data_IF_958926126310
#
_entry.id   IF_958926126310
#
_cell.length_a   1.000
_cell.length_b   1.000
_cell.length_c   1.000
_cell.angle_alpha   90.00
_cell.angle_beta   90.00
_cell.angle_gamma   90.00
#
_symmetry.space_group_name_H-M   'P 1'
#
loop_
_entity.id
_entity.type
_entity.pdbx_description
1 polymer ?
#
# COMPACT_ATOMS: atom_id res chain seq x y z
N UNK A 1 40.49 74.63 18.00
CA UNK A 1 40.67 75.50 19.53
C UNK A 1 41.89 75.25 19.83
N UNK A 2 42.74 76.66 20.17
CA UNK A 2 43.82 76.32 20.94
C UNK A 2 42.95 76.80 22.35
N UNK A 3 43.72 76.10 23.02
CA UNK A 3 44.03 77.22 24.66
C UNK A 3 45.06 76.25 25.54
N UNK A 4 46.55 77.40 25.26
CA UNK A 4 47.11 78.12 26.18
C UNK A 4 47.96 77.17 26.78
N UNK A 5 49.64 77.13 26.04
CA UNK A 5 50.52 77.33 26.24
C UNK A 5 50.90 78.09 28.21
N UNK A 6 50.94 77.18 29.04
CA UNK A 6 51.51 77.50 30.43
C UNK A 6 52.86 77.57 30.04
N UNK A 7 53.66 78.34 29.30
CA UNK A 7 55.19 78.61 29.52
C UNK A 7 55.63 78.82 31.44
N UNK A 8 55.92 77.34 31.63
CA UNK A 8 56.83 77.67 33.01
C UNK A 8 58.26 78.04 32.84
N UNK A 9 58.75 79.43 33.12
CA UNK A 9 59.83 79.91 32.53
C UNK A 9 61.09 79.69 33.99
N UNK A 10 61.13 78.87 34.17
CA UNK A 10 62.31 78.24 34.52
C UNK A 10 63.17 76.97 34.29
N UNK A 11 63.31 76.82 32.94
CA UNK A 11 64.58 75.98 32.57
C UNK A 11 65.12 76.46 32.11
N UNK A 12 66.22 77.24 32.59
CA UNK A 12 67.42 77.68 32.37
C UNK A 12 68.01 76.16 32.90
N UNK A 13 69.31 75.52 31.81
CA UNK A 13 69.75 74.31 31.94
C UNK A 13 70.24 74.17 32.92
N UNK A 14 69.77 73.69 34.00
CA UNK A 14 71.14 73.27 35.44
C UNK A 14 71.01 71.95 35.08
N UNK A 15 72.36 72.21 34.19
CA UNK A 15 72.94 71.34 33.88
C UNK A 15 73.88 70.40 35.04
N UNK A 16 74.01 68.75 35.33
CA UNK A 16 74.83 68.72 36.28
C UNK A 16 76.45 69.35 36.31
N UNK A 17 76.92 69.32 35.60
CA UNK A 17 78.18 70.54 35.40
C UNK A 17 77.84 71.92 35.93
N UNK A 18 76.65 72.50 35.60
CA UNK A 18 76.55 73.94 36.12
C UNK A 18 76.25 73.79 37.98
N UNK A 19 75.61 72.84 38.53
CA UNK A 19 75.23 72.39 39.65
C UNK A 19 76.20 72.33 40.95
N UNK A 20 77.18 71.17 40.09
CA UNK A 20 78.82 71.27 40.16
C UNK A 20 79.40 72.28 40.66
N UNK A 21 79.60 73.35 39.80
CA UNK A 21 80.32 74.47 39.58
C UNK A 21 80.23 75.62 40.86
N UNK A 22 78.56 75.46 40.97
CA UNK A 22 77.77 76.31 42.22
C UNK A 22 78.34 75.56 43.60
N UNK A 23 78.25 74.20 43.78
CA UNK A 23 78.74 73.56 44.54
C UNK A 23 80.09 73.81 45.15
N UNK A 24 81.24 73.72 44.57
CA UNK A 24 82.29 74.05 44.30
C UNK A 24 83.09 75.44 44.89
N UNK A 25 82.21 76.71 44.25
CA UNK A 25 82.22 77.66 44.74
C UNK A 25 81.53 78.24 46.35
N UNK A 26 80.86 77.02 46.68
CA UNK A 26 79.91 77.21 47.92
C UNK A 26 81.49 76.62 48.79
N UNK A 27 81.67 75.22 48.51
CA UNK A 27 82.46 74.51 49.38
C UNK A 27 83.91 75.76 49.82
N UNK A 28 84.47 76.01 48.47
CA UNK A 28 85.46 76.86 48.17
C UNK A 28 85.01 78.49 49.56
N UNK A 29 84.52 78.89 49.67
CA UNK A 29 83.48 79.58 50.75
C UNK A 29 83.25 79.28 51.95
N UNK A 30 83.32 78.30 52.13
CA UNK A 30 83.03 77.80 53.28
C UNK A 30 84.01 76.96 53.94
N UNK A 31 85.39 76.54 52.93
CA UNK A 31 86.59 76.32 53.42
C UNK A 31 86.05 74.95 54.18
N UNK A 32 85.82 73.74 53.52
CA UNK A 32 85.52 72.43 53.65
C UNK A 32 86.61 71.90 52.85
N UNK A 33 87.28 70.77 53.68
CA UNK A 33 88.64 69.74 53.42
C UNK A 33 88.34 69.06 52.22
N UNK A 34 89.14 68.84 51.31
CA UNK A 34 89.69 67.98 50.35
C UNK A 34 89.07 66.78 50.24
N UNK A 35 89.08 66.17 51.73
CA UNK A 35 88.55 64.86 51.83
C UNK A 35 86.83 64.89 52.14
N UNK A 36 86.00 65.91 52.76
CA UNK A 36 84.97 66.19 53.08
C UNK A 36 84.03 66.34 51.72
N UNK A 37 84.54 66.97 50.92
CA UNK A 37 84.14 67.33 49.37
C UNK A 37 84.47 66.06 48.19
N UNK A 38 85.62 65.29 48.35
CA UNK A 38 85.81 63.88 48.23
C UNK A 38 84.93 63.23 48.28
N UNK A 39 84.37 63.04 49.64
CA UNK A 39 83.50 62.06 50.08
C UNK A 39 81.89 62.54 49.72
N UNK A 40 81.65 63.81 49.60
CA UNK A 40 80.26 64.51 49.13
C UNK A 40 80.47 64.32 47.55
N UNK A 41 81.49 64.32 47.08
CA UNK A 41 81.46 64.42 45.15
C UNK A 41 81.09 62.44 45.57
N UNK A 42 81.20 61.78 45.79
CA UNK A 42 81.58 60.21 45.28
C UNK A 42 79.94 59.89 46.09
N UNK A 43 79.10 60.44 46.88
CA UNK A 43 77.62 59.57 47.13
C UNK A 43 76.84 60.35 46.09
N UNK A 44 77.66 61.91 45.61
CA UNK A 44 76.57 62.52 44.26
C UNK A 44 76.95 61.24 43.29
N UNK A 45 77.88 60.89 43.08
CA UNK A 45 78.56 60.10 41.69
C UNK A 45 77.56 58.28 42.23
N UNK A 46 77.83 58.31 43.89
CA UNK A 46 76.97 56.94 43.81
C UNK A 46 75.47 56.64 43.57
N UNK A 47 74.51 58.40 43.95
CA UNK A 47 73.33 58.58 43.69
C UNK A 47 72.91 58.30 42.55
N UNK A 48 73.56 59.12 41.28
CA UNK A 48 73.39 59.14 39.95
C UNK A 48 73.49 57.82 39.50
N UNK A 49 74.59 57.26 39.96
CA UNK A 49 74.73 55.61 39.07
C UNK A 49 73.45 54.76 39.93
N UNK A 50 72.72 55.09 40.96
CA UNK A 50 71.68 54.30 41.48
C UNK A 50 70.19 55.04 40.53
N UNK A 51 70.23 56.01 40.19
CA UNK A 51 69.27 56.40 39.41
C UNK A 51 69.17 55.61 38.20
N UNK A 52 70.43 56.28 37.56
CA UNK A 52 70.93 55.18 36.18
C UNK A 52 70.60 53.65 36.19
N UNK A 53 71.05 52.85 37.37
CA UNK A 53 70.69 52.01 37.55
C UNK A 53 69.26 50.72 37.59
N UNK A 54 68.65 52.33 38.07
CA UNK A 54 67.27 51.91 38.76
C UNK A 54 66.33 52.28 37.56
N UNK A 55 66.66 52.92 36.57
CA UNK A 55 66.06 53.36 34.92
C UNK A 55 66.22 52.17 34.27
N UNK A 56 67.61 51.96 34.39
CA UNK A 56 68.09 50.43 33.30
C UNK A 56 67.23 49.45 33.54
N UNK A 57 66.87 48.88 34.67
CA UNK A 57 66.39 48.08 35.79
C UNK A 57 64.47 47.85 35.10
N UNK A 58 64.52 49.19 35.21
CA UNK A 58 62.65 49.59 34.55
C UNK A 58 62.37 49.39 33.45
N UNK A 59 63.54 49.81 32.43
CA UNK A 59 63.52 49.79 30.92
C UNK A 59 63.67 48.48 30.71
N UNK A 60 64.65 47.53 31.06
CA UNK A 60 64.68 46.37 31.37
C UNK A 60 63.49 45.41 31.58
N UNK A 61 62.61 45.32 32.73
CA UNK A 61 61.46 44.84 33.41
C UNK A 61 60.24 45.42 32.53
N UNK A 62 60.34 46.37 31.19
CA UNK A 62 59.44 46.98 30.67
C UNK A 62 59.79 45.61 29.39
N UNK A 63 61.12 46.05 28.79
CA UNK A 63 61.45 45.13 27.89
C UNK A 63 60.88 43.98 27.73
N UNK A 64 61.38 43.10 29.23
CA UNK A 64 61.01 41.90 29.63
C UNK A 64 59.76 41.12 29.13
N UNK A 65 58.40 42.24 29.72
CA UNK A 65 57.22 42.36 29.36
C UNK A 65 56.37 41.89 28.08
N UNK A 66 57.69 43.24 27.56
CA UNK A 66 56.85 43.31 25.87
C UNK A 66 57.25 41.96 25.35
N UNK A 67 58.58 41.45 25.42
CA UNK A 67 58.92 40.19 24.52
C UNK A 67 57.86 39.05 25.32
N UNK A 68 57.49 38.87 26.31
CA UNK A 68 56.53 38.05 27.08
C UNK A 68 55.21 38.15 26.39
N UNK A 69 54.89 39.17 26.28
CA UNK A 69 53.44 39.88 25.51
C UNK A 69 53.04 39.14 23.96
N UNK A 70 54.28 39.79 23.63
CA UNK A 70 54.71 38.92 21.93
C UNK A 70 54.78 37.82 21.86
N UNK A 71 55.54 36.66 22.94
CA UNK A 71 55.79 35.53 23.02
C UNK A 71 54.15 34.71 23.34
N UNK A 72 53.40 35.41 24.12
CA UNK A 72 52.11 34.97 24.37
C UNK A 72 51.10 35.32 23.29
N UNK A 73 51.05 36.67 22.59
CA UNK A 73 50.36 36.70 21.40
C UNK A 73 50.59 35.53 20.30
N UNK A 74 51.92 35.46 20.40
CA UNK A 74 52.24 34.10 18.66
C UNK A 74 52.23 32.96 19.35
N UNK A 75 51.92 32.32 20.24
CA UNK A 75 51.59 31.07 20.64
C UNK A 75 50.13 31.05 20.63
N UNK A 76 49.29 32.07 21.33
CA UNK A 76 47.88 32.20 20.79
C UNK A 76 47.66 32.11 18.98
N UNK A 77 47.80 33.12 18.71
CA UNK A 77 48.05 32.90 16.83
C UNK A 77 48.15 31.34 16.09
N UNK A 78 49.17 30.43 16.92
CA UNK A 78 49.53 29.54 16.49
C UNK A 78 48.41 28.35 16.83
N UNK A 79 48.27 28.68 17.89
CA UNK A 79 47.16 27.65 18.60
C UNK A 79 45.74 28.01 17.59
N UNK A 80 45.01 28.89 17.03
CA UNK A 80 44.05 29.44 16.50
C UNK A 80 43.96 29.04 15.05
N UNK A 81 45.39 29.18 14.28
CA UNK A 81 46.02 28.66 12.97
C UNK A 81 45.74 26.91 12.89
N UNK A 82 46.37 26.50 14.28
CA UNK A 82 45.94 25.24 14.35
C UNK A 82 44.91 24.49 14.57
N UNK A 83 44.07 24.96 14.99
CA UNK A 83 42.63 25.00 15.36
C UNK A 83 41.76 24.98 14.27
N UNK A 84 41.80 26.35 13.17
CA UNK A 84 41.49 26.35 12.17
C UNK A 84 42.09 25.24 10.85
N UNK A 85 42.55 25.04 10.73
CA UNK A 85 43.79 23.94 10.16
C UNK A 85 44.21 24.62 8.91
N UNK A 86 44.58 25.95 8.91
CA UNK A 86 44.93 27.08 8.18
C UNK A 86 46.59 26.82 8.00
N UNK A 87 47.23 26.21 6.97
CA UNK A 87 48.76 26.01 6.85
C UNK A 87 48.94 27.75 6.29
N UNK A 88 48.49 28.26 6.36
CA UNK A 88 49.44 29.79 6.17
C UNK A 88 50.16 30.52 7.18
N UNK A 89 50.73 29.46 7.98
CA UNK A 89 51.76 29.52 8.49
C UNK A 89 53.29 30.67 8.03
N UNK A 90 52.88 30.71 7.06
CA UNK A 90 53.68 31.42 6.20
C UNK A 90 54.08 33.00 6.51
N UNK A 91 52.87 33.69 6.91
CA UNK A 91 52.08 35.02 7.53
C UNK A 91 52.30 35.36 8.74
N UNK A 92 52.94 34.26 9.57
CA UNK A 92 53.07 34.67 10.62
C UNK A 92 54.36 36.07 10.58
N UNK A 93 54.46 37.00 11.12
CA UNK A 93 55.14 38.12 10.90
C UNK A 93 56.50 37.80 11.70
N UNK A 94 58.09 37.46 10.63
CA UNK A 94 59.02 36.63 10.89
C UNK A 94 59.83 37.75 11.80
N UNK A 95 60.79 37.72 12.20
CA UNK A 95 61.38 38.29 13.51
C UNK A 95 61.89 39.07 13.15
N UNK A 96 61.76 40.24 11.90
CA UNK A 96 63.27 40.89 11.63
C UNK A 96 63.23 42.36 11.34
N UNK A 97 61.55 42.97 11.26
CA UNK A 97 61.29 44.11 10.85
C UNK A 97 60.67 45.10 11.65
N UNK A 98 61.59 46.09 12.58
CA UNK A 98 60.99 46.82 13.13
C UNK A 98 60.91 46.64 15.23
N UNK A 99 60.62 47.80 15.63
CA UNK A 99 60.28 47.85 17.02
C UNK A 99 59.36 46.78 17.72
N UNK A 100 59.91 45.59 18.91
CA UNK A 100 59.12 44.96 19.80
C UNK A 100 57.60 45.63 19.98
N UNK A 101 57.15 47.15 20.22
CA UNK A 101 56.01 47.87 19.83
C UNK A 101 55.32 47.46 18.60
N UNK A 102 55.83 48.14 17.54
CA UNK A 102 55.84 47.32 16.35
C UNK A 102 55.23 45.88 15.70
N UNK A 103 55.81 44.88 16.51
CA UNK A 103 55.55 43.78 16.24
C UNK A 103 54.28 43.34 16.92
N UNK A 104 54.70 43.87 18.19
CA UNK A 104 52.85 43.89 18.86
C UNK A 104 52.00 44.64 18.59
N UNK A 105 51.94 45.44 17.82
CA UNK A 105 50.77 46.80 16.91
C UNK A 105 50.30 45.18 15.91
N UNK A 106 51.47 45.34 15.30
CA UNK A 106 50.81 44.53 13.98
C UNK A 106 50.30 42.62 14.00
N UNK A 107 50.76 42.01 15.60
CA UNK A 107 50.09 41.01 15.82
C UNK A 107 48.35 41.24 16.29
N UNK A 108 48.42 42.53 17.31
CA UNK A 108 47.18 42.80 17.74
C UNK A 108 45.64 42.56 16.97
N UNK A 109 46.01 43.50 14.99
CA UNK A 109 44.84 43.08 14.27
C UNK A 109 44.48 41.88 13.90
N UNK A 110 45.73 40.78 13.48
CA UNK A 110 45.47 39.69 12.91
C UNK A 110 44.92 38.39 14.29
N UNK A 111 44.94 38.46 15.36
CA UNK A 111 44.59 37.73 16.27
C UNK A 111 43.23 38.47 16.26
N UNK A 112 42.70 39.17 16.53
CA UNK A 112 41.42 39.36 16.50
C UNK A 112 40.48 39.21 15.42
N UNK A 113 41.07 39.49 13.74
CA UNK A 113 40.66 39.04 12.99
C UNK A 113 40.23 37.16 12.98
N UNK A 114 41.44 36.49 13.64
CA UNK A 114 41.48 35.16 13.83
C UNK A 114 40.39 34.72 14.81
N UNK A 115 40.13 35.40 16.27
CA UNK A 115 39.47 34.88 17.02
C UNK A 115 37.99 35.72 16.76
N UNK A 116 37.61 36.45 15.47
CA UNK A 116 36.16 36.56 14.48
C UNK A 116 35.91 35.17 13.93
N UNK A 117 36.72 34.88 13.09
CA UNK A 117 36.84 33.77 12.42
C UNK A 117 36.67 32.32 12.91
N UNK A 118 37.18 32.12 14.23
CA UNK A 118 37.28 30.83 15.45
C UNK A 118 35.64 31.12 15.86
N UNK A 119 35.02 32.51 16.45
CA UNK A 119 33.84 32.61 17.01
C UNK A 119 32.49 32.05 15.17
N UNK A 120 33.18 32.46 14.10
CA UNK A 120 31.77 32.08 13.33
C UNK A 120 31.83 31.10 12.96
N UNK A 121 33.30 30.51 12.79
CA UNK A 121 32.87 28.93 12.84
C UNK A 121 32.80 28.06 13.49
N UNK A 122 32.37 28.35 15.22
CA UNK A 122 32.26 27.43 16.09
C UNK A 122 31.10 27.94 16.16
N UNK A 123 30.29 28.47 15.83
CA UNK A 123 28.68 29.25 15.30
C UNK A 123 28.04 28.54 14.45
N UNK A 124 28.79 28.09 13.07
CA UNK A 124 28.30 27.31 12.57
C UNK A 124 28.46 25.67 11.89
N UNK A 125 29.70 25.37 13.02
CA UNK A 125 29.56 23.79 14.20
C UNK A 125 28.71 23.54 14.63
N UNK A 126 28.02 23.92 15.42
CA UNK A 126 27.09 24.39 16.41
C UNK A 126 26.16 24.19 15.68
N UNK A 127 25.41 25.04 14.74
CA UNK A 127 24.33 25.39 13.94
C UNK A 127 24.04 23.76 13.47
N UNK A 128 25.03 23.67 12.68
CA UNK A 128 25.14 22.27 11.41
C UNK A 128 25.12 20.72 12.51
N UNK A 129 25.31 20.55 13.45
CA UNK A 129 25.60 19.74 14.55
C UNK A 129 23.89 19.75 15.29
N UNK A 130 23.34 20.76 15.52
CA UNK A 130 21.95 20.41 16.28
C UNK A 130 21.37 20.49 14.76
N UNK A 131 20.94 20.89 13.67
CA UNK A 131 20.39 20.51 12.80
C UNK A 131 20.38 18.55 12.62
N UNK A 132 21.99 18.51 12.07
CA UNK A 132 22.00 16.94 12.41
C UNK A 132 21.47 16.04 13.27
N UNK A 133 21.78 16.47 14.89
CA UNK A 133 20.93 15.51 15.59
C UNK A 133 19.53 15.54 16.17
N UNK A 134 18.85 17.38 15.43
CA UNK A 134 17.52 17.07 15.14
C UNK A 134 17.10 16.27 13.79
N UNK A 135 17.96 15.94 13.03
CA UNK A 135 17.43 14.96 11.82
C UNK A 135 17.79 13.97 12.06
N UNK A 136 18.41 13.17 13.02
CA UNK A 136 18.46 12.02 13.42
C UNK A 136 17.35 11.70 14.59
N UNK A 137 17.39 12.49 15.33
CA UNK A 137 16.16 12.39 16.75
C UNK A 137 14.72 12.17 15.79
N UNK A 138 14.45 12.71 14.73
CA UNK A 138 12.99 12.75 13.61
C UNK A 138 13.09 11.56 13.38
N UNK A 139 14.47 11.06 12.64
CA UNK A 139 14.31 9.10 11.68
C UNK A 139 14.59 8.60 12.68
N UNK A 140 15.32 8.55 14.16
CA UNK A 140 14.97 7.32 15.15
C UNK A 140 13.50 7.31 16.32
N UNK A 141 12.82 8.64 15.85
CA UNK A 141 11.74 8.61 16.59
C UNK A 141 12.23 9.28 18.08
N UNK A 142 13.13 9.36 18.26
CA UNK A 142 13.44 9.78 19.96
C UNK A 142 13.22 11.24 19.98
N UNK A 143 12.62 12.04 19.25
CA UNK A 143 12.26 13.30 19.35
C UNK A 143 11.76 13.97 21.08
N UNK A 144 10.92 13.05 21.47
CA UNK A 144 10.12 13.69 22.74
C UNK A 144 11.63 13.18 23.96
N UNK A 145 12.89 13.07 23.66
CA UNK A 145 13.99 13.05 24.29
C UNK A 145 15.04 14.58 24.19
N UNK A 146 14.40 15.21 23.02
CA UNK A 146 15.89 16.32 22.71
C UNK A 146 15.24 17.74 22.80
N UNK A 147 13.85 17.44 23.23
CA UNK A 147 13.62 19.01 23.92
C UNK A 147 14.80 19.93 25.04
N UNK A 148 15.00 19.08 25.73
CA UNK A 148 15.77 19.36 26.90
C UNK A 148 17.91 19.26 26.29
N UNK A 149 18.09 18.73 25.31
CA UNK A 149 19.32 18.45 25.57
C UNK A 149 20.48 19.57 25.01
N UNK A 150 20.67 19.75 25.61
CA UNK A 150 22.06 20.88 25.52
C UNK A 150 22.84 20.69 24.30
N UNK A 151 23.03 22.38 23.59
CA UNK A 151 23.66 22.42 22.57
C UNK A 151 25.24 21.34 22.53
N UNK A 152 25.46 20.83 21.05
CA UNK A 152 26.13 20.06 20.71
C UNK A 152 27.28 20.63 21.10
N UNK A 153 28.14 19.92 22.18
CA UNK A 153 29.71 20.30 22.50
C UNK A 153 30.14 20.38 21.09
N UNK A 154 30.81 21.59 20.80
CA UNK A 154 31.64 21.55 19.46
C UNK A 154 32.85 21.21 19.78
N UNK A 155 33.70 20.53 19.65
CA UNK A 155 35.23 20.30 19.33
C UNK A 155 36.05 21.53 18.95
N UNK A 156 36.41 22.52 20.19
CA UNK A 156 37.02 24.00 19.54
C UNK A 156 38.77 23.68 18.86
N UNK A 157 39.13 22.29 19.32
CA UNK A 157 40.46 21.98 18.56
C UNK A 157 40.97 21.79 17.42
N UNK A 158 39.59 21.08 16.82
CA UNK A 158 39.93 20.92 14.75
C UNK A 158 38.44 21.98 14.55
N UNK A 159 38.87 22.99 14.08
CA UNK A 159 37.68 24.24 12.92
C UNK A 159 37.94 23.68 11.87
N UNK A 160 38.27 22.87 11.27
CA UNK A 160 39.04 22.78 9.97
C UNK A 160 37.63 22.73 9.26
N UNK A 161 37.85 23.74 7.87
CA UNK A 161 36.85 23.59 6.72
C UNK A 161 36.63 22.28 6.66
N UNK A 162 37.79 21.25 5.86
CA UNK A 162 37.47 20.24 5.88
C UNK A 162 36.31 18.99 6.87
N UNK A 163 36.64 19.22 7.73
CA UNK A 163 35.82 18.72 8.99
C UNK A 163 34.44 19.45 8.54
N UNK A 164 34.12 20.71 8.77
CA UNK A 164 32.96 21.39 8.12
C UNK A 164 32.06 21.02 7.10
N UNK A 165 33.16 20.85 5.82
CA UNK A 165 32.67 20.36 4.87
C UNK A 165 31.97 18.85 4.88
N UNK A 166 32.72 17.91 5.98
CA UNK A 166 32.46 16.22 5.78
C UNK A 166 31.12 16.26 6.87
N UNK A 167 30.64 17.40 7.63
CA UNK A 167 29.03 17.38 8.75
C UNK A 167 28.20 18.18 7.79
N UNK A 168 28.45 18.84 6.35
CA UNK A 168 27.54 19.31 5.70
C UNK A 168 27.32 18.21 4.69
N UNK A 169 28.34 17.17 4.19
CA UNK A 169 27.96 16.28 3.81
C UNK A 169 26.96 15.42 3.71
N UNK A 170 27.56 15.20 5.38
CA UNK A 170 26.54 14.35 6.37
C UNK A 170 25.07 14.34 6.54
N UNK A 171 24.61 16.36 6.71
CA UNK A 171 23.80 16.82 6.97
C UNK A 171 22.77 16.38 5.67
N UNK A 172 23.61 16.57 4.44
CA UNK A 172 22.67 16.68 2.64
C UNK A 172 22.35 14.78 2.67
N UNK A 173 22.87 14.51 3.21
CA UNK A 173 22.60 12.86 3.16
C UNK A 173 21.52 12.76 4.44
N UNK A 174 21.41 12.75 5.36
CA UNK A 174 20.58 12.83 6.36
C UNK A 174 19.17 13.67 5.91
N UNK A 175 19.04 14.90 5.44
CA UNK A 175 18.14 15.26 4.06
C UNK A 175 17.77 14.64 3.24
N UNK A 176 18.84 14.06 2.91
CA UNK A 176 18.00 12.97 1.37
C UNK A 176 17.18 11.78 2.37
N UNK A 177 17.68 11.12 2.85
CA UNK A 177 16.96 9.95 3.61
C UNK A 177 15.71 10.74 4.43
N UNK A 178 15.83 11.61 4.96
CA UNK A 178 14.26 12.22 5.42
C UNK A 178 13.37 12.56 4.40
N UNK A 179 13.67 12.98 3.38
CA UNK A 179 12.93 12.45 1.95
C UNK A 179 11.90 11.50 1.72
N UNK A 180 13.24 10.59 1.24
CA UNK A 180 13.07 9.32 0.68
C UNK A 180 12.06 8.85 1.71
N UNK A 181 12.57 8.81 3.31
CA UNK A 181 11.30 7.67 3.84
C UNK A 181 10.05 8.46 4.12
N UNK A 182 10.36 9.86 4.24
CA UNK A 182 8.95 10.47 3.98
C UNK A 182 7.88 10.24 2.43
N UNK A 183 8.83 10.04 1.64
CA UNK A 183 7.86 9.44 0.19
C UNK A 183 7.21 7.99 0.69
N UNK A 184 8.09 7.39 1.25
CA UNK A 184 7.81 5.55 1.63
C UNK A 184 6.72 5.82 2.25
N UNK A 185 6.73 6.34 3.24
CA UNK A 185 5.48 6.69 4.14
C UNK A 185 4.28 7.14 3.61
N UNK A 186 4.20 7.84 2.91
CA UNK A 186 3.25 8.44 1.52
C UNK A 186 2.70 7.48 1.27
N UNK A 187 4.09 6.54 0.12
CA UNK A 187 3.34 5.45 -0.41
C UNK A 187 2.89 4.56 0.18
N UNK A 188 3.22 3.99 1.29
CA UNK A 188 2.70 3.19 1.90
C UNK A 188 1.30 3.50 2.79
N UNK A 189 1.43 4.96 3.16
CA UNK A 189 -0.03 5.00 3.39
C UNK A 189 -1.11 5.62 2.72
N UNK A 190 -0.79 5.76 1.40
CA UNK A 190 -1.64 4.83 0.07
C UNK A 190 -1.84 3.66 -0.05
N UNK A 191 -1.26 3.12 0.19
CA UNK A 191 -1.65 1.41 -0.09
C UNK A 191 -2.56 0.60 1.00
N UNK A 192 -2.17 1.53 2.15
CA UNK A 192 -3.03 1.39 3.43
C UNK A 192 -4.61 1.82 2.90
N UNK A 193 -4.86 3.19 1.86
CA UNK A 193 -5.98 3.40 1.65
C UNK A 193 -6.29 2.43 1.30
N UNK A 194 -5.81 2.34 0.00
CA UNK A 194 -6.50 1.55 -1.00
C UNK A 194 -6.97 0.07 -0.58
N UNK A 195 -6.09 -0.60 0.45
CA UNK A 195 -6.52 -1.75 0.92
C UNK A 195 -7.59 -1.43 1.79
N UNK A 196 -8.10 -0.88 2.43
CA UNK A 196 -8.86 -0.16 3.48
C UNK A 196 -10.19 -0.39 2.56
N UNK A 197 -10.05 0.44 1.81
CA UNK A 197 -11.48 0.89 0.48
C UNK A 197 -11.76 -0.66 -0.18
N UNK A 198 -11.06 -1.60 -0.48
CA UNK A 198 -11.74 -2.72 -1.17
C UNK A 198 -11.87 -3.56 -0.11
N UNK A 199 -11.51 -3.64 1.21
CA UNK A 199 -12.03 -4.61 2.04
C UNK A 199 -13.17 -3.84 3.11
N UNK A 200 -13.43 -2.68 2.65
CA UNK A 200 -14.16 -2.12 3.39
C UNK A 200 -14.30 -1.81 4.79
N UNK A 201 -13.01 -1.28 5.07
CA UNK A 201 -12.49 -0.93 6.58
C UNK A 201 -12.56 0.18 6.88
N UNK A 202 -12.33 0.38 7.66
CA UNK A 202 -12.07 1.87 8.43
C UNK A 202 -10.65 2.75 8.34
N UNK A 203 -10.45 3.26 7.16
CA UNK A 203 -9.05 3.66 7.02
C UNK A 203 -7.92 4.39 8.77
N UNK A 204 -9.40 4.98 8.95
CA UNK A 204 -9.01 5.74 10.08
C UNK A 204 -8.37 4.93 11.28
N UNK A 205 -9.51 4.31 11.90
CA UNK A 205 -9.15 3.47 12.80
C UNK A 205 -7.68 2.37 12.66
N UNK A 206 -7.62 2.05 11.43
CA UNK A 206 -5.98 1.40 11.22
C UNK A 206 -4.91 2.28 10.95
N UNK A 207 -5.18 3.66 10.55
CA UNK A 207 -3.89 4.41 10.31
C UNK A 207 -3.47 4.97 12.38
N UNK A 208 -4.51 5.35 12.85
CA UNK A 208 -4.25 5.73 14.26
C UNK A 208 -3.64 4.89 14.84
N UNK A 209 -3.97 3.64 15.05
CA UNK A 209 -3.35 2.31 15.63
C UNK A 209 -1.91 2.52 15.08
N UNK A 210 -1.52 2.97 14.12
CA UNK A 210 -0.05 2.64 13.16
C UNK A 210 0.78 4.39 14.29
N UNK A 211 0.35 5.01 13.76
CA UNK A 211 0.54 6.24 14.26
C UNK A 211 -0.37 7.55 14.56
N UNK A 212 -1.06 8.73 15.32
CA UNK A 212 -2.07 9.05 15.23
C UNK A 212 -1.53 10.32 14.22
N UNK A 213 -0.34 10.52 14.18
CA UNK A 213 0.47 11.65 13.03
C UNK A 213 0.48 11.59 11.30
N UNK A 214 -0.18 10.29 11.27
CA UNK A 214 -0.23 9.61 9.69
C UNK A 214 -2.02 9.90 9.29
N UNK A 215 -2.32 10.37 9.84
CA UNK A 215 -3.88 10.80 9.61
C UNK A 215 -3.67 12.39 8.63
N UNK A 216 -4.93 12.06 7.85
CA UNK A 216 -5.27 13.12 6.68
C UNK A 216 -4.99 14.83 7.39
N UNK A 217 -5.33 14.73 8.58
CA UNK A 217 -5.55 16.09 9.50
C UNK A 217 -4.68 16.55 9.95
N UNK A 218 -3.25 15.71 9.57
CA UNK A 218 -1.88 16.46 9.96
C UNK A 218 -0.96 16.61 8.91
N UNK A 219 -0.71 17.68 8.77
CA UNK A 219 0.22 17.94 7.85
C UNK A 219 1.68 17.26 7.33
N UNK A 220 2.13 17.14 6.36
CA UNK A 220 2.73 16.15 5.36
C UNK A 220 3.92 15.96 6.68
N UNK A 221 4.77 17.50 6.69
CA UNK A 221 6.19 17.79 7.54
C UNK A 221 5.90 17.09 9.44
N UNK A 222 4.45 16.84 9.64
CA UNK A 222 4.56 16.41 10.78
C UNK A 222 4.35 14.94 10.79
N UNK A 223 4.28 14.35 10.20
CA UNK A 223 4.68 12.91 9.90
C UNK A 223 5.09 12.38 10.36
N UNK A 224 5.06 11.28 11.33
CA UNK A 224 6.18 10.52 11.88
C UNK A 224 7.11 9.43 10.78
N UNK A 225 8.48 9.35 10.55
CA UNK A 225 9.36 8.88 9.74
C UNK A 225 10.31 7.79 10.34
N UNK A 226 9.83 7.52 11.68
CA UNK A 226 10.97 6.77 12.81
C UNK A 226 10.70 5.68 12.17
N UNK A 227 11.45 4.54 12.45
CA UNK A 227 11.83 3.38 12.03
C UNK A 227 10.38 2.47 12.11
N UNK A 228 10.69 3.03 14.00
CA UNK A 228 9.02 2.76 14.55
C UNK A 228 8.07 2.23 13.66
N UNK A 229 7.58 3.54 13.16
CA UNK A 229 6.36 4.15 12.36
C UNK A 229 6.60 3.18 11.01
N UNK A 230 7.24 3.48 10.24
CA UNK A 230 7.92 2.59 8.95
C UNK A 230 7.48 0.91 9.21
N UNK A 231 8.07 0.41 10.02
CA UNK A 231 8.09 -1.21 10.68
C UNK A 231 6.38 -1.49 10.63
N UNK A 232 5.74 -0.41 11.75
CA UNK A 232 4.39 -0.95 12.24
C UNK A 232 3.50 -0.66 11.07
N UNK A 233 3.84 0.49 10.42
CA UNK A 233 3.22 0.87 8.95
C UNK A 233 3.26 -0.57 7.54
N UNK A 234 4.68 -0.68 7.67
CA UNK A 234 4.72 -2.36 7.12
C UNK A 234 4.19 -3.47 7.14
N UNK A 235 4.11 -3.36 8.74
CA UNK A 235 3.36 -4.30 9.06
C UNK A 235 1.88 -4.80 8.87
N UNK A 236 0.99 -3.42 8.80
CA UNK A 236 -0.56 -2.98 8.33
C UNK A 236 -0.74 -3.60 7.45
N UNK A 237 0.20 -3.18 6.56
CA UNK A 237 0.11 -3.71 4.94
C UNK A 237 0.03 -4.85 4.52
N UNK A 238 0.92 -5.44 5.16
CA UNK A 238 1.23 -7.20 5.65
C UNK A 238 0.05 -7.75 5.84
N UNK A 239 -0.59 -7.18 6.63
CA UNK A 239 -1.76 -7.72 7.62
C UNK A 239 -3.08 -7.50 6.56
N UNK A 240 -3.29 -6.28 6.20
CA UNK A 240 -4.36 -6.04 5.28
C UNK A 240 -4.06 -7.00 4.03
N UNK A 241 -2.67 -7.50 3.39
CA UNK A 241 -2.60 -7.99 2.02
C UNK A 241 -3.16 -9.38 2.50
N UNK A 242 -2.83 -10.05 3.69
CA UNK A 242 -3.34 -11.14 3.97
C UNK A 242 -4.58 -11.40 3.70
N UNK A 243 -5.22 -10.76 4.93
CA UNK A 243 -6.63 -10.22 5.05
C UNK A 243 -7.35 -10.26 3.55
N UNK A 244 -6.84 -9.25 2.76
CA UNK A 244 -7.45 -9.37 1.44
C UNK A 244 -7.42 -11.04 0.56
N UNK A 245 -6.49 -11.53 0.80
CA UNK A 245 -6.05 -13.09 0.35
C UNK A 245 -6.82 -13.68 1.34
N UNK A 246 -7.10 -13.87 1.94
CA UNK A 246 -8.37 -14.78 2.91
C UNK A 246 -9.43 -14.71 2.33
N UNK A 247 -10.38 -13.42 2.66
CA UNK A 247 -11.30 -13.04 2.20
C UNK A 247 -11.76 -13.38 0.65
N UNK A 248 -10.69 -13.16 -0.03
CA UNK A 248 -10.91 -13.38 -1.97
C UNK A 248 -11.25 -14.62 -2.18
N UNK A 249 -10.24 -15.54 -1.05
CA UNK A 249 -10.78 -17.32 -1.10
C UNK A 249 -11.70 -17.69 -0.71
N UNK A 250 -12.24 -17.22 0.93
CA UNK A 250 -13.87 -17.14 0.96
C UNK A 250 -14.88 -16.82 0.04
N UNK A 251 -14.62 -15.89 -0.39
CA UNK A 251 -15.78 -15.27 -1.69
C UNK A 251 -15.11 -16.15 -2.64
N UNK A 252 -14.09 -16.75 -3.03
CA UNK A 252 -14.52 -17.55 -4.27
C UNK A 252 -14.77 -18.87 -4.23
N UNK A 253 -14.69 -19.85 -2.79
CA UNK A 253 -14.92 -21.06 -2.44
C UNK A 253 -16.66 -20.47 -2.02
N UNK A 254 -16.89 -19.56 -1.65
CA UNK A 254 -18.64 -19.12 -1.83
C UNK A 254 -19.64 -19.21 -3.26
N UNK A 255 -18.37 -18.41 -3.98
CA UNK A 255 -19.04 -18.49 -5.32
C UNK A 255 -19.32 -19.81 -5.90
N UNK A 256 -18.35 -20.57 -6.13
CA UNK A 256 -18.09 -21.95 -6.42
C UNK A 256 -19.62 -23.17 -6.04
N UNK A 257 -19.69 -23.00 -4.53
CA UNK A 257 -20.75 -22.97 -3.89
C UNK A 257 -22.49 -22.62 -4.34
N UNK A 258 -22.16 -21.29 -4.39
CA UNK A 258 -23.56 -20.91 -5.40
C UNK A 258 -23.51 -20.98 -6.77
N UNK A 259 -22.63 -21.29 -7.50
CA UNK A 259 -22.63 -22.11 -8.59
C UNK A 259 -23.37 -22.79 -8.82
N UNK A 260 -22.49 -24.30 -8.07
CA UNK A 260 -23.16 -25.88 -7.85
C UNK A 260 -24.01 -25.76 -7.13
N UNK A 261 -24.95 -24.71 -6.54
CA UNK A 261 -26.52 -24.98 -5.72
C UNK A 261 -27.17 -24.40 -6.68
N UNK A 262 -27.00 -23.45 -7.69
CA UNK A 262 -27.71 -23.06 -8.78
C UNK A 262 -28.25 -24.05 -9.86
N UNK A 263 -27.03 -24.75 -10.33
CA UNK A 263 -26.63 -25.28 -11.19
C UNK A 263 -27.92 -26.45 -11.12
N UNK A 264 -27.49 -27.54 -9.47
CA UNK A 264 -28.44 -28.42 -9.21
C UNK A 264 -29.70 -28.34 -8.72
N UNK A 265 -29.97 -26.64 -8.48
CA UNK A 265 -31.71 -26.48 -8.47
C UNK A 265 -32.38 -25.81 -9.30
N UNK A 266 -32.03 -25.66 -10.60
CA UNK A 266 -32.34 -25.27 -11.96
C UNK A 266 -32.67 -23.55 -11.55
N UNK A 267 -31.99 -22.93 -10.87
CA UNK A 267 -32.13 -21.82 -10.28
C UNK A 267 -32.49 -20.53 -11.56
N UNK A 268 -33.54 -20.16 -11.35
CA UNK A 268 -34.21 -19.04 -12.63
C UNK A 268 -32.21 -17.28 -12.80
N UNK A 269 -32.16 -17.39 -13.98
CA UNK A 269 -30.81 -16.29 -13.90
C UNK A 269 -31.09 -14.80 -13.45
N UNK A 270 -32.40 -14.80 -13.28
CA UNK A 270 -33.24 -13.19 -12.76
C UNK A 270 -32.77 -13.44 -10.77
N UNK A 271 -32.65 -14.27 -10.27
CA UNK A 271 -32.34 -14.65 -8.96
C UNK A 271 -30.77 -14.96 -8.92
N UNK A 272 -29.97 -15.46 -9.74
CA UNK A 272 -28.64 -15.47 -10.07
C UNK A 272 -27.84 -14.28 -10.15
N UNK A 273 -28.59 -13.61 -10.96
CA UNK A 273 -28.02 -12.06 -11.46
C UNK A 273 -27.49 -11.07 -9.89
N UNK A 274 -28.23 -11.29 -8.99
CA UNK A 274 -28.28 -10.33 -7.54
C UNK A 274 -26.95 -10.59 -7.17
N UNK A 275 -26.15 -11.81 -7.70
CA UNK A 275 -24.87 -12.05 -6.82
C UNK A 275 -23.87 -12.28 -7.94
N UNK A 276 -24.30 -11.67 -8.64
CA UNK A 276 -23.05 -10.71 -9.87
C UNK A 276 -21.67 -10.38 -9.25
N UNK A 277 -22.33 -9.63 -8.12
CA UNK A 277 -21.15 -8.97 -7.41
C UNK A 277 -20.02 -10.00 -7.19
N UNK A 278 -20.62 -11.09 -6.99
CA UNK A 278 -19.89 -12.50 -5.83
C UNK A 278 -18.97 -13.60 -6.85
N UNK A 279 -20.23 -13.96 -8.32
CA UNK A 279 -20.04 -14.52 -9.25
C UNK A 279 -18.56 -13.77 -9.87
N UNK A 280 -18.73 -12.83 -10.27
CA UNK A 280 -17.48 -12.16 -10.94
C UNK A 280 -16.00 -12.33 -10.26
N UNK A 281 -16.01 -12.22 -8.90
CA UNK A 281 -14.81 -13.08 -8.55
C UNK A 281 -13.84 -14.45 -8.67
N UNK A 282 -14.74 -15.12 -9.15
CA UNK A 282 -14.42 -16.66 -8.95
C UNK A 282 -13.20 -16.60 -9.79
N UNK A 283 -13.08 -16.61 -10.82
CA UNK A 283 -11.72 -16.42 -11.33
C UNK A 283 -10.34 -15.00 -11.16
N UNK A 284 -11.26 -14.32 -10.70
CA UNK A 284 -10.59 -12.84 -10.52
C UNK A 284 -8.84 -13.27 -9.70
N UNK A 285 -8.12 -12.44 -9.94
CA UNK A 285 -6.64 -12.30 -9.24
C UNK A 285 -6.29 -11.61 -7.73
N UNK A 286 -5.77 -11.91 -7.36
CA UNK A 286 -5.64 -11.06 -5.67
C UNK A 286 -5.35 -9.23 -6.19
N UNK A 287 -4.43 -9.35 -6.91
CA UNK A 287 -4.15 -7.43 -7.44
C UNK A 287 -5.55 -6.96 -8.44
N UNK A 288 -6.22 -7.61 -9.53
CA UNK A 288 -7.28 -7.56 -10.22
C UNK A 288 -8.31 -7.11 -9.18
N UNK A 289 -8.73 -7.24 -8.12
CA UNK A 289 -9.76 -6.92 -6.86
C UNK A 289 -9.52 -5.82 -6.67
N UNK A 290 -9.86 -4.39 -6.91
CA UNK A 290 -9.71 -3.24 -6.82
C UNK A 290 -10.48 -2.22 -6.63
N UNK A 291 -12.29 -2.89 -6.72
CA UNK A 291 -13.39 -2.27 -6.62
C UNK A 291 -13.43 -2.36 -5.30
N UNK A 292 -13.81 -0.74 -4.77
CA UNK A 292 -14.18 -0.27 -3.52
C UNK A 292 -15.52 -1.12 -3.00
N UNK A 293 -14.96 -2.00 -1.77
CA UNK A 293 -15.93 -2.72 -0.71
C UNK A 293 -16.16 -3.85 -1.45
N UNK A 294 -15.63 -4.65 -2.59
CA UNK A 294 -15.68 -5.84 -3.31
C UNK A 294 -15.10 -6.79 -2.40
N UNK A 295 -14.35 -6.88 -1.20
CA UNK A 295 -14.26 -7.67 -0.05
C UNK A 295 -14.30 -7.29 1.22
N UNK A 296 -15.56 -6.57 1.15
CA UNK A 296 -16.21 -6.39 2.85
C UNK A 296 -16.71 -7.39 3.03
N UNK A 297 -16.96 -7.33 4.32
CA UNK A 297 -17.50 -8.37 5.57
C UNK A 297 -18.70 -8.73 5.22
N UNK A 298 -19.88 -7.51 4.94
CA UNK A 298 -21.43 -7.55 5.01
C UNK A 298 -21.40 -8.49 3.88
N UNK A 299 -20.79 -8.78 2.50
CA UNK A 299 -20.64 -8.74 1.60
C UNK A 299 -20.82 -10.44 1.45
N UNK A 300 -19.67 -10.83 2.08
CA UNK A 300 -19.06 -12.15 2.54
C UNK A 300 -20.29 -12.88 3.10
N UNK A 301 -20.67 -12.41 4.56
CA UNK A 301 -21.93 -12.63 5.01
C UNK A 301 -23.19 -12.97 4.53
N UNK A 302 -23.46 -12.06 3.19
CA UNK A 302 -24.35 -11.91 2.72
C UNK A 302 -24.70 -13.20 1.58
N UNK A 303 -23.11 -13.59 0.84
CA UNK A 303 -23.01 -15.08 0.15
C UNK A 303 -22.81 -16.19 1.19
N UNK A 304 -22.42 -16.45 2.18
CA UNK A 304 -22.39 -17.12 3.15
C UNK A 304 -24.36 -17.51 3.69
N UNK A 305 -25.08 -16.79 3.99
CA UNK A 305 -26.16 -16.59 4.15
C UNK A 305 -27.07 -17.42 3.24
N UNK A 306 -26.36 -17.16 1.94
CA UNK A 306 -27.43 -17.21 0.64
C UNK A 306 -26.99 -18.86 0.75
N UNK A 307 -25.85 -19.15 0.32
CA UNK A 307 -25.29 -20.91 0.66
C UNK A 307 -26.07 -21.46 1.87
N UNK A 308 -26.43 -20.84 2.29
CA UNK A 308 -27.26 -21.68 3.67
C UNK A 308 -28.61 -21.82 3.73
N UNK A 309 -29.07 -20.58 3.46
CA UNK A 309 -30.24 -20.50 2.62
C UNK A 309 -31.02 -21.76 1.49
N UNK A 310 -29.89 -21.75 0.45
CA UNK A 310 -29.93 -22.83 -0.91
C UNK A 310 -29.65 -24.07 -0.57
N UNK A 311 -28.79 -24.33 0.48
CA UNK A 311 -28.56 -25.77 1.38
C UNK A 311 -29.81 -25.86 1.62
N UNK A 312 -30.45 -25.37 2.40
CA UNK A 312 -31.80 -25.94 2.97
C UNK A 312 -32.92 -26.31 2.18
N UNK A 313 -32.94 -25.14 1.05
CA UNK A 313 -33.89 -25.57 -0.06
C UNK A 313 -33.64 -26.82 -0.85
N UNK A 314 -32.36 -27.24 -1.38
CA UNK A 314 -31.88 -28.07 -1.42
C UNK A 314 -32.64 -29.38 -1.97
N UNK A 315 -33.14 -30.15 -0.76
CA UNK A 315 -33.84 -31.01 -0.76
C UNK A 315 -34.90 -30.92 -1.29
N UNK A 316 -36.02 -29.93 -1.04
CA UNK A 316 -37.03 -29.30 -1.54
C UNK A 316 -37.60 -29.41 -3.12
N UNK A 317 -36.65 -28.62 -3.67
CA UNK A 317 -36.29 -28.16 -4.85
C UNK A 317 -35.83 -29.32 -5.85
N UNK A 318 -34.87 -30.29 -5.03
CA UNK A 318 -34.50 -31.45 -5.71
C UNK A 318 -35.45 -32.36 -5.63
N UNK A 319 -36.53 -32.63 -5.12
CA UNK A 319 -37.69 -33.33 -5.30
C UNK A 319 -39.06 -32.73 -6.39
N UNK A 320 -38.84 -31.38 -6.28
CA UNK A 320 -39.36 -31.28 -7.62
C UNK A 320 -39.48 -31.35 -8.84
N UNK A 321 -37.77 -31.54 -8.39
CA UNK A 321 -37.55 -31.18 -10.50
C UNK A 321 -36.87 -32.64 -10.61
N UNK A 322 -37.00 -33.55 -9.52
CA UNK A 322 -37.02 -35.04 -9.92
C UNK A 322 -38.02 -35.33 -10.43
N UNK A 323 -39.60 -35.00 -9.90
CA UNK A 323 -41.01 -35.45 -9.95
C UNK A 323 -41.49 -34.66 -11.83
N UNK A 324 -40.53 -33.54 -11.85
CA UNK A 324 -40.59 -33.11 -13.32
C UNK A 324 -40.15 -33.59 -14.36
N UNK A 325 -38.90 -34.23 -14.09
CA UNK A 325 -37.90 -35.30 -15.03
C UNK A 325 -38.77 -36.30 -15.12
N UNK A 326 -39.11 -37.40 -13.77
CA UNK A 326 -40.51 -38.41 -13.85
C UNK A 326 -41.49 -37.96 -14.74
N UNK A 327 -42.21 -36.75 -15.05
CA UNK A 327 -43.46 -36.49 -15.36
C UNK A 327 -43.12 -36.68 -17.07
N UNK A 328 -41.56 -35.90 -17.49
CA UNK A 328 -41.76 -35.47 -18.84
C UNK A 328 -41.26 -37.92 -19.35
N UNK A 329 -41.06 -38.31 -18.27
CA UNK A 329 -40.43 -39.76 -18.60
C UNK A 329 -41.50 -40.30 -18.89
N UNK A 330 -42.65 -40.41 -18.36
CA UNK A 330 -44.14 -40.97 -17.93
C UNK A 330 -44.85 -39.98 -19.33
N UNK A 331 -44.59 -39.08 -19.95
CA UNK A 331 -45.36 -38.67 -20.93
C UNK A 331 -44.33 -39.09 -22.12
N UNK A 332 -43.63 -39.62 -22.34
CA UNK A 332 -42.48 -39.90 -23.57
C UNK A 332 -43.09 -41.39 -23.84
N UNK A 333 -43.25 -41.88 -22.26
CA UNK A 333 -43.72 -43.12 -22.24
C UNK A 333 -45.04 -43.47 -22.85
N UNK A 334 -46.14 -42.60 -22.36
CA UNK A 334 -47.31 -42.78 -22.99
C UNK A 334 -47.69 -42.54 -24.35
N UNK A 335 -46.97 -41.61 -24.79
CA UNK A 335 -47.05 -41.30 -26.02
C UNK A 335 -46.13 -42.47 -27.13
N UNK A 336 -45.14 -43.01 -26.65
CA UNK A 336 -44.78 -44.58 -27.03
C UNK A 336 -45.48 -45.47 -26.84
N UNK A 337 -46.23 -45.40 -26.38
CA UNK A 337 -47.61 -46.71 -26.34
C UNK A 337 -47.19 -47.91 -25.05
N UNK A 338 -46.38 -47.59 -24.02
CA UNK A 338 -45.29 -48.17 -23.28
C UNK A 338 -45.57 -48.15 -21.76
N UNK A 339 -46.05 -49.04 -21.32
CA UNK A 339 -46.47 -49.24 -19.99
C UNK A 339 -45.50 -49.14 -18.99
N UNK A 340 -46.00 -48.14 -18.13
CA UNK A 340 -45.33 -48.00 -16.69
C UNK A 340 -45.85 -47.87 -15.71
N UNK A 341 -45.86 -48.45 -13.99
CA UNK A 341 -46.36 -48.17 -12.85
C UNK A 341 -45.47 -47.04 -12.64
N UNK A 342 -46.07 -45.34 -12.97
CA UNK A 342 -46.16 -44.54 -12.58
C UNK A 342 -45.82 -44.33 -10.98
N UNK A 343 -46.58 -45.27 -10.15
CA UNK A 343 -46.69 -45.25 -8.76
C UNK A 343 -45.45 -45.58 -7.81
N UNK A 344 -44.96 -46.59 -8.24
CA UNK A 344 -44.09 -47.44 -8.15
C UNK A 344 -42.74 -46.70 -8.17
N UNK A 345 -42.43 -46.05 -9.14
CA UNK A 345 -41.34 -45.39 -9.85
C UNK A 345 -41.33 -43.39 -8.68
N UNK A 346 -42.79 -43.35 -8.86
CA UNK A 346 -42.61 -41.59 -7.84
C UNK A 346 -42.29 -42.15 -6.29
N UNK A 347 -42.85 -43.38 -5.94
CA UNK A 347 -42.36 -44.09 -4.61
C UNK A 347 -41.25 -44.38 -4.35
N UNK A 348 -39.77 -44.46 -5.91
CA UNK A 348 -39.15 -44.94 -5.69
C UNK A 348 -38.23 -43.84 -5.18
N UNK A 349 -38.71 -42.68 -5.90
CA UNK A 349 -37.87 -41.53 -6.17
C UNK A 349 -37.37 -40.79 -4.06
N UNK A 350 -39.28 -40.95 -4.11
CA UNK A 350 -39.27 -40.40 -2.89
C UNK A 350 -38.34 -41.04 -1.46
N UNK A 351 -38.22 -42.65 -1.51
CA UNK A 351 -37.66 -43.16 -0.90
C UNK A 351 -35.60 -42.99 -0.94
N UNK A 352 -35.83 -42.89 -2.00
CA UNK A 352 -33.99 -42.28 -2.16
C UNK A 352 -33.62 -40.88 -1.90
N UNK A 353 -34.48 -40.15 -1.99
CA UNK A 353 -34.18 -38.83 -1.41
C UNK A 353 -34.59 -38.81 0.21
N UNK A 354 -35.36 -39.22 0.78
CA UNK A 354 -35.73 -39.34 2.31
C UNK A 354 -34.79 -40.14 2.57
N UNK A 355 -34.12 -41.63 2.24
CA UNK A 355 -32.76 -41.91 2.63
C UNK A 355 -31.81 -41.25 2.90
N UNK A 356 -31.10 -40.51 2.24
CA UNK A 356 -30.29 -39.51 1.77
C UNK A 356 -29.11 -40.27 1.26
N UNK A 357 -28.99 -41.54 0.74
CA UNK A 357 -28.12 -42.57 0.63
C UNK A 357 -27.56 -42.42 -0.79
N UNK A 358 -28.40 -41.59 -1.88
CA UNK A 358 -27.75 -41.24 -2.98
C UNK A 358 -27.40 -39.73 -3.26
N UNK A 359 -26.11 -39.27 -3.65
CA UNK A 359 -26.15 -37.89 -4.24
C UNK A 359 -26.69 -37.09 -5.26
N UNK A 360 -27.76 -36.03 -4.21
CA UNK A 360 -28.72 -35.23 -5.67
C UNK A 360 -28.54 -35.47 -6.92
N UNK A 361 -26.91 -34.75 -6.87
CA UNK A 361 -26.71 -34.40 -8.94
C UNK A 361 -26.66 -35.87 -9.47
N UNK A 362 -26.67 -37.53 -8.59
CA UNK A 362 -26.55 -38.42 -9.63
C UNK A 362 -27.52 -38.78 -9.83
N UNK A 363 -28.73 -38.88 -8.94
CA UNK A 363 -30.59 -38.99 -8.94
C UNK A 363 -30.78 -38.33 -10.37
N UNK A 364 -30.63 -37.37 -10.79
CA UNK A 364 -30.83 -36.42 -11.62
C UNK A 364 -30.42 -36.72 -12.84
N UNK A 365 -28.79 -37.27 -12.88
CA UNK A 365 -27.82 -37.56 -14.08
C UNK A 365 -28.62 -39.19 -14.68
N UNK A 366 -29.24 -40.05 -13.16
CA UNK A 366 -29.74 -41.19 -13.80
C UNK A 366 -30.79 -41.44 -14.28
N UNK A 367 -31.57 -40.05 -13.79
CA UNK A 367 -33.16 -39.45 -14.61
C UNK A 367 -32.81 -39.31 -15.87
N UNK A 368 -32.15 -38.16 -16.34
CA UNK A 368 -31.99 -37.79 -17.46
C UNK A 368 -31.31 -38.99 -18.17
N UNK A 369 -30.33 -39.80 -17.55
CA UNK A 369 -30.54 -40.96 -18.85
C UNK A 369 -30.95 -41.94 -19.05
N UNK A 370 -32.38 -41.95 -18.65
CA UNK A 370 -33.72 -42.69 -18.48
C UNK A 370 -34.02 -42.04 -19.69
N UNK A 371 -34.57 -40.91 -19.57
CA UNK A 371 -35.07 -39.78 -20.45
C UNK A 371 -34.35 -40.28 -21.95
N UNK A 372 -33.25 -39.89 -21.87
CA UNK A 372 -32.85 -40.03 -22.97
C UNK A 372 -33.44 -41.25 -24.07
N UNK A 373 -32.79 -42.76 -23.05
CA UNK A 373 -33.12 -43.55 -23.72
C UNK A 373 -34.74 -44.09 -24.01
N UNK A 374 -35.48 -43.24 -23.40
CA UNK A 374 -37.25 -43.17 -23.32
C UNK A 374 -36.94 -42.35 -24.32
N UNK A 375 -36.85 -41.46 -24.80
CA UNK A 375 -36.82 -40.80 -26.42
C UNK A 375 -36.47 -41.59 -27.77
N UNK A 376 -35.17 -42.17 -27.64
CA UNK A 376 -34.41 -43.15 -28.52
C UNK A 376 -35.52 -44.18 -28.63
N UNK A 377 -36.39 -44.65 -27.69
CA UNK A 377 -37.22 -45.70 -28.03
C UNK A 377 -38.49 -45.46 -28.27
N UNK A 378 -39.11 -43.90 -28.09
CA UNK A 378 -39.71 -42.91 -28.62
C UNK A 378 -39.32 -42.99 -29.96
N UNK A 379 -38.52 -42.43 -30.79
CA UNK A 379 -37.65 -42.43 -31.73
C UNK A 379 -38.15 -43.55 -32.89
N UNK A 380 -37.48 -44.60 -31.94
CA UNK A 380 -37.65 -46.16 -32.43
C UNK A 380 -38.72 -46.72 -33.09
N UNK A 381 -40.03 -46.84 -32.37
CA UNK A 381 -41.48 -46.72 -32.62
C UNK A 381 -42.18 -45.26 -33.22
N UNK A 382 -41.53 -44.55 -33.92
CA UNK A 382 -42.48 -43.26 -34.49
C UNK A 382 -42.83 -44.23 -35.45
N UNK A 383 -41.77 -44.93 -36.60
CA UNK A 383 -42.11 -44.98 -38.11
C UNK A 383 -43.51 -45.93 -37.49
N UNK A 384 -43.48 -47.06 -36.49
CA UNK A 384 -44.64 -47.95 -36.98
C UNK A 384 -45.89 -47.20 -36.26
N UNK A 385 -45.57 -46.30 -35.33
CA UNK A 385 -46.45 -45.53 -34.73
C UNK A 385 -47.84 -44.87 -35.94
N UNK A 386 -46.60 -44.08 -36.37
CA UNK A 386 -47.75 -43.45 -37.85
C UNK A 386 -47.98 -44.32 -38.60
N UNK A 387 -47.44 -45.20 -39.00
CA UNK A 387 -48.36 -46.39 -40.07
C UNK A 387 -49.68 -46.69 -38.98
N UNK A 388 -49.49 -47.33 -37.79
CA UNK A 388 -50.70 -47.67 -37.34
C UNK A 388 -51.39 -46.57 -36.66
N UNK A 389 -51.30 -45.21 -36.64
CA UNK A 389 -52.05 -43.95 -36.63
C UNK A 389 -52.95 -43.65 -38.48
N UNK A 390 -52.12 -44.03 -39.28
CA UNK A 390 -52.72 -44.02 -40.76
C UNK A 390 -53.61 -45.27 -41.09
N UNK A 391 -53.45 -46.63 -40.51
CA UNK A 391 -54.06 -47.51 -40.19
C UNK A 391 -55.41 -47.22 -39.42
N UNK A 392 -55.11 -46.55 -38.27
CA UNK A 392 -56.79 -46.08 -37.81
C UNK A 392 -57.69 -44.99 -38.41
N UNK A 393 -56.73 -44.13 -38.91
CA UNK A 393 -57.80 -43.02 -40.00
C UNK A 393 -58.34 -43.50 -40.81
N UNK A 394 -57.91 -44.60 -41.32
CA UNK A 394 -58.23 -45.46 -42.42
C UNK A 394 -59.21 -46.51 -42.43
N UNK A 395 -59.58 -47.20 -41.11
CA UNK A 395 -60.42 -47.92 -40.20
C UNK A 395 -61.80 -46.98 -40.12
N UNK A 396 -61.34 -45.72 -39.72
CA UNK A 396 -62.32 -44.73 -39.42
C UNK A 396 -63.26 -44.21 -40.57
N UNK A 397 -62.44 -43.97 -41.75
CA UNK A 397 -63.23 -43.65 -42.59
C UNK A 397 -63.42 -44.25 -44.08
N UNK A 398 -63.73 -46.01 -43.31
CA UNK A 398 -63.92 -46.96 -43.78
C UNK A 398 -65.50 -47.01 -43.12
N UNK A 399 -65.13 -47.04 -41.50
CA UNK A 399 -66.72 -47.45 -40.64
C UNK A 399 -67.47 -45.99 -40.96
N UNK A 400 -67.11 -44.59 -40.93
CA UNK A 400 -67.96 -43.80 -41.67
C UNK A 400 -68.56 -44.16 -42.99
N UNK A 401 -68.04 -44.77 -43.80
CA UNK A 401 -68.34 -45.07 -45.47
C UNK A 401 -69.26 -46.10 -45.23
N UNK A 402 -69.02 -47.00 -44.22
CA UNK A 402 -70.07 -48.16 -44.22
C UNK A 402 -71.47 -47.56 -43.61
N UNK A 403 -71.34 -47.11 -42.39
CA UNK A 403 -72.35 -46.08 -41.77
C UNK A 403 -73.04 -45.17 -42.78
N UNK A 404 -72.44 -44.18 -43.57
CA UNK A 404 -73.37 -43.64 -44.73
C UNK A 404 -73.52 -44.62 -45.92
N UNK A 405 -72.96 -45.80 -46.28
CA UNK A 405 -73.35 -46.74 -47.20
C UNK A 405 -74.68 -47.53 -46.33
N UNK A 406 -74.72 -47.62 -45.34
CA UNK A 406 -76.14 -48.06 -44.47
C UNK A 406 -77.27 -47.40 -44.69
N UNK A 407 -77.08 -45.71 -44.69
CA UNK A 407 -78.08 -44.59 -44.17
C UNK A 407 -79.31 -44.61 -45.73
N UNK A 408 -79.92 -45.21 -45.75
CA UNK A 408 -81.21 -45.32 -46.60
C UNK A 408 -82.17 -43.62 -46.92
N UNK A 409 -81.59 -42.47 -46.30
CA UNK A 409 -82.09 -41.09 -46.66
C UNK A 409 -80.63 -40.67 -47.20
N UNK A 410 -79.72 -41.17 -47.57
CA UNK A 410 -78.67 -40.93 -48.04
C UNK A 410 -78.52 -40.25 -49.66
N UNK A 411 -79.60 -40.10 -50.28
CA UNK A 411 -79.85 -39.24 -51.46
C UNK A 411 -80.97 -38.30 -51.02
N UNK A 412 -81.39 -38.25 -49.87
CA UNK A 412 -82.55 -37.31 -49.61
C UNK A 412 -81.84 -35.86 -49.81
N UNK A 413 -82.83 -34.79 -50.18
CA UNK A 413 -82.38 -33.63 -50.71
C UNK A 413 -81.96 -32.11 -49.79
N UNK A 414 -81.63 -33.04 -48.71
CA UNK A 414 -81.04 -32.14 -47.73
C UNK A 414 -79.51 -31.22 -47.85
N UNK A 415 -79.75 -30.28 -47.48
CA UNK A 415 -78.40 -29.17 -47.62
C UNK A 415 -77.13 -29.77 -46.69
N UNK A 416 -76.13 -30.16 -48.08
CA UNK A 416 -74.95 -30.93 -47.78
C UNK A 416 -74.88 -32.41 -47.85
N UNK A 417 -75.74 -32.87 -48.59
CA UNK A 417 -76.09 -34.75 -49.63
C UNK A 417 -74.71 -34.70 -50.31
N UNK A 418 -74.91 -33.48 -50.73
CA UNK A 418 -73.75 -33.19 -52.29
C UNK A 418 -71.98 -32.84 -51.81
N UNK A 419 -71.55 -32.69 -50.19
CA UNK A 419 -70.21 -32.64 -49.50
C UNK A 419 -70.32 -33.79 -48.90
N UNK A 420 -71.13 -34.62 -48.68
CA UNK A 420 -71.14 -35.84 -47.77
C UNK A 420 -71.15 -36.95 -49.07
N UNK A 421 -71.49 -36.65 -50.02
CA UNK A 421 -71.02 -37.53 -51.49
C UNK A 421 -70.13 -37.29 -52.17
N UNK A 422 -69.41 -36.39 -51.96
CA UNK A 422 -68.14 -35.86 -52.26
C UNK A 422 -67.03 -36.47 -51.39
N UNK A 423 -67.08 -36.50 -50.14
CA UNK A 423 -66.00 -37.03 -48.65
C UNK A 423 -66.41 -38.49 -49.26
N UNK A 424 -67.34 -39.15 -49.02
CA UNK A 424 -67.46 -40.45 -49.70
C UNK A 424 -66.58 -41.20 -50.66
N UNK A 425 -66.91 -40.21 -52.08
CA UNK A 425 -66.01 -40.63 -52.77
C UNK A 425 -64.42 -40.42 -53.30
N UNK A 426 -64.20 -39.31 -52.47
CA UNK A 426 -62.62 -38.95 -52.25
C UNK A 426 -61.82 -39.66 -50.77
N UNK A 427 -62.57 -40.38 -49.83
CA UNK A 427 -62.52 -41.64 -49.06
C UNK A 427 -62.85 -42.87 -49.83
N UNK A 428 -63.84 -43.45 -50.62
CA UNK A 428 -63.40 -44.88 -51.51
C UNK A 428 -62.29 -44.40 -52.32
N UNK A 429 -61.83 -43.62 -52.79
CA UNK A 429 -60.60 -43.28 -54.01
C UNK A 429 -59.16 -43.34 -52.73
N UNK A 430 -59.66 -42.88 -51.75
CA UNK A 430 -58.08 -42.63 -50.99
C UNK A 430 -58.21 -44.04 -50.43
N UNK A 431 -59.07 -45.26 -49.66
CA UNK A 431 -58.83 -45.98 -49.51
C UNK A 431 -58.74 -47.31 -50.54
N UNK A 432 -58.95 -47.06 -51.85
CA UNK A 432 -58.70 -47.89 -53.26
C UNK A 432 -56.78 -47.46 -53.25
N UNK A 433 -56.32 -46.45 -52.57
CA UNK A 433 -55.51 -45.92 -53.41
C UNK A 433 -53.79 -46.28 -52.59
N UNK A 434 -54.30 -47.02 -51.11
CA UNK A 434 -53.72 -47.36 -50.02
C UNK A 434 -53.38 -48.78 -50.59
N UNK A 435 -52.52 -49.26 -50.78
CA UNK A 435 -52.02 -50.09 -51.83
C UNK A 435 -52.16 -51.72 -50.64
N UNK A 436 -51.88 -51.18 -49.61
CA UNK A 436 -52.00 -52.40 -48.46
C UNK A 436 -53.67 -52.74 -47.97
N UNK A 437 -54.22 -51.55 -47.83
CA UNK A 437 -55.90 -51.75 -47.63
C UNK A 437 -56.94 -52.87 -48.33
N UNK A 438 -56.94 -53.03 -49.24
CA UNK A 438 -57.60 -54.22 -50.08
C UNK A 438 -57.01 -56.00 -49.63
N UNK A 439 -56.02 -55.65 -48.92
CA UNK A 439 -54.75 -57.31 -48.25
C UNK A 439 -55.42 -57.30 -46.91
N UNK A 440 -55.35 -56.21 -46.27
CA UNK A 440 -55.81 -55.81 -44.62
C UNK A 440 -57.25 -56.34 -44.67
N UNK A 441 -58.31 -55.92 -45.50
CA UNK A 441 -59.67 -56.10 -45.84
C UNK A 441 -60.39 -57.00 -45.71
N UNK A 442 -59.39 -58.50 -46.16
CA UNK A 442 -59.35 -59.46 -46.74
C UNK A 442 -59.41 -60.33 -45.68
N UNK A 443 -58.31 -60.03 -44.59
CA UNK A 443 -57.61 -60.89 -43.65
C UNK A 443 -57.99 -60.45 -42.24
N UNK A 444 -59.07 -60.56 -42.05
CA UNK A 444 -59.69 -60.42 -40.92
C UNK A 444 -59.57 -60.49 -39.30
N UNK A 445 -58.54 -61.76 -38.97
CA UNK A 445 -58.09 -61.75 -38.25
C UNK A 445 -55.94 -62.07 -37.42
N UNK A 446 -55.80 -62.53 -38.91
CA UNK A 446 -54.14 -62.65 -39.32
C UNK A 446 -53.03 -61.40 -39.21
N UNK A 447 -53.93 -60.27 -39.87
CA UNK A 447 -52.80 -58.82 -39.97
C UNK A 447 -53.55 -58.73 -38.89
N UNK A 448 -54.48 -58.36 -38.24
CA UNK A 448 -54.75 -57.79 -37.09
C UNK A 448 -53.75 -58.30 -35.83
N UNK A 449 -53.52 -59.43 -35.32
CA UNK A 449 -52.38 -60.28 -35.29
C UNK A 449 -51.18 -60.27 -35.41
N UNK A 450 -50.77 -59.76 -36.60
CA UNK A 450 -49.58 -59.37 -37.09
C UNK A 450 -49.25 -57.66 -36.66
N UNK A 451 -49.79 -57.26 -37.11
CA UNK A 451 -49.60 -56.09 -36.53
C UNK A 451 -49.86 -55.16 -35.14
N UNK A 452 -50.87 -56.38 -34.54
CA UNK A 452 -50.34 -56.37 -33.00
C UNK A 452 -49.55 -57.25 -32.27
N UNK A 453 -49.35 -58.15 -33.35
CA UNK A 453 -47.59 -58.60 -32.90
C UNK A 453 -46.52 -58.03 -32.90
N UNK A 454 -46.44 -57.13 -34.06
CA UNK A 454 -45.96 -56.23 -34.44
C UNK A 454 -45.56 -55.05 -32.93
N UNK A 455 -46.64 -54.35 -33.15
CA UNK A 455 -46.41 -53.34 -31.44
C UNK A 455 -46.37 -54.16 -30.12
N UNK A 456 -46.29 -55.77 -30.35
CA UNK A 456 -46.47 -56.19 -28.86
C UNK A 456 -44.80 -56.68 -28.97
N UNK A 457 -44.34 -57.07 -30.00
CA UNK A 457 -43.06 -57.74 -30.29
C UNK A 457 -41.75 -56.87 -30.12
N UNK A 458 -42.10 -55.90 -30.78
CA UNK A 458 -41.28 -54.60 -30.15
C UNK A 458 -41.09 -54.17 -28.94
N UNK A 459 -41.94 -54.71 -27.67
CA UNK A 459 -41.49 -54.87 -25.89
C UNK A 459 -40.43 -55.52 -25.92
N UNK A 460 -39.00 -54.63 -25.66
CA UNK A 460 -37.97 -55.67 -24.77
C UNK A 460 -38.38 -56.18 -24.00
N UNK A 461 -38.46 -57.44 -23.42
CA UNK A 461 -38.25 -57.62 -21.85
C UNK A 461 -37.27 -57.39 -20.92
#
# INVERSE_FOLDING_TARGET
MGITDVQNPLIGDTTCGSLLQQLQNIWDEVGESDEERDKMLLQLEQECLDVYRRKVEQAAKSRAKLLQALADGRSELSKILLALGDKTVAEIPNRATGTIKEQLAAVAPMLEQLWKQKEERTKEFSDVQSQIQKLCGEISGNLKLSEDTSKPVVDETDLSLKRLEGFHSHLKELQKEKSERLQKVLDLVSIVRDLCIVLGMDFLSNITEVHPSLNDSVGVQSKSISDDTLSKLSNAVLMLRKDKKRRLQKLQELASQLTDLWNLMDTPKEEQNLFDHVTCNISASVDEVTAPGALALDLIEQAETEVERLDQLKASRMKEIAFKKQSELEDIYTHAHIEIDADAARAKIMALIESGTVEPSDLLADMDNQIVKAKEEALSRKDILDKVEKWISSCEEESWLEDYNRDDNRYSASRGAHINLKRAEKARILLWLTPWWPRLRRGSRVMVLHLLMMVFHCLPC
#
